data_IF_032806783907
#
_entry.id   IF_032806783907
#
_cell.length_a   1.000
_cell.length_b   1.000
_cell.length_c   1.000
_cell.angle_alpha   90.00
_cell.angle_beta   90.00
_cell.angle_gamma   90.00
#
_symmetry.space_group_name_H-M   'P 1'
#
loop_
_entity.id
_entity.type
_entity.pdbx_description
1 polymer ?
#
# COMPACT_ATOMS: atom_id res chain seq x y z
N UNK A 1 15.19 -4.43 18.99
CA UNK A 1 14.32 -5.92 18.57
C UNK A 1 13.17 -5.83 19.55
N UNK A 2 11.82 -5.59 18.79
CA UNK A 2 10.53 -5.16 19.54
C UNK A 2 10.35 -6.89 19.15
N UNK A 3 9.98 -7.89 20.34
CA UNK A 3 9.42 -9.07 19.98
C UNK A 3 7.85 -8.46 20.05
N UNK A 4 7.67 -9.22 18.60
CA UNK A 4 6.17 -8.42 18.08
C UNK A 4 5.01 -9.14 18.29
N UNK A 5 5.03 -10.03 19.27
CA UNK A 5 3.90 -10.89 19.60
C UNK A 5 2.87 -10.50 20.48
N UNK A 6 3.02 -9.31 21.52
CA UNK A 6 2.74 -8.56 22.41
C UNK A 6 2.23 -7.15 22.52
N UNK A 7 2.10 -6.12 21.16
CA UNK A 7 1.71 -5.16 20.44
C UNK A 7 0.64 -4.89 21.50
N UNK A 8 0.17 -4.63 22.47
CA UNK A 8 -0.80 -4.15 23.30
C UNK A 8 -0.54 -2.54 23.28
N UNK A 9 -1.85 -2.18 22.31
CA UNK A 9 -2.05 -0.87 21.87
C UNK A 9 -2.80 -0.43 23.31
N UNK A 10 -2.23 0.74 23.37
CA UNK A 10 -3.05 1.38 24.46
C UNK A 10 -4.15 2.77 24.16
N UNK A 11 -5.00 2.32 24.57
CA UNK A 11 -6.54 3.24 23.78
C UNK A 11 -6.14 4.94 24.41
N UNK A 12 -5.49 5.23 25.84
CA UNK A 12 -5.39 6.69 25.51
C UNK A 12 -4.19 7.13 24.98
N UNK A 13 -3.70 6.44 24.65
CA UNK A 13 -2.32 7.22 23.67
C UNK A 13 -2.63 7.34 22.31
N UNK A 14 -3.91 6.28 21.52
CA UNK A 14 -4.54 6.40 20.40
C UNK A 14 -4.78 7.79 20.74
N UNK A 15 -6.47 7.99 21.96
CA UNK A 15 -7.06 8.87 21.99
C UNK A 15 -6.15 9.93 22.09
N UNK A 16 -5.47 10.28 22.65
CA UNK A 16 -4.27 11.29 22.86
C UNK A 16 -3.72 11.71 21.44
N UNK A 17 -3.34 10.66 20.30
CA UNK A 17 -2.78 11.41 18.74
C UNK A 17 -4.24 11.54 18.36
N UNK A 18 -5.09 11.18 18.57
CA UNK A 18 -6.31 11.53 17.40
C UNK A 18 -6.68 13.17 18.25
N UNK A 19 -6.30 13.43 19.34
CA UNK A 19 -6.42 15.08 19.22
C UNK A 19 -5.97 15.60 18.50
N UNK A 20 -4.45 15.30 18.52
CA UNK A 20 -3.54 16.00 17.54
C UNK A 20 -3.75 16.44 16.02
N UNK A 21 -5.03 16.08 15.81
CA UNK A 21 -5.50 16.64 14.48
C UNK A 21 -4.73 15.84 13.41
N UNK A 22 -4.35 14.65 13.62
CA UNK A 22 -3.49 13.24 12.16
C UNK A 22 -4.40 13.02 11.29
N UNK A 23 -4.09 12.61 10.34
CA UNK A 23 -4.60 12.39 9.23
C UNK A 23 -5.00 10.91 9.08
N UNK A 24 -3.69 9.98 9.88
CA UNK A 24 -3.74 8.84 10.37
C UNK A 24 -3.09 8.09 10.73
N UNK A 25 -2.74 6.74 10.65
CA UNK A 25 -2.20 5.62 11.66
C UNK A 25 -1.52 4.92 10.34
N UNK A 26 0.04 4.67 10.38
CA UNK A 26 0.37 3.75 9.90
C UNK A 26 0.37 2.26 11.21
N UNK A 27 -0.41 1.03 11.11
CA UNK A 27 0.27 0.43 12.31
C UNK A 27 0.49 -0.88 11.66
N UNK A 28 2.16 -0.90 12.72
CA UNK A 28 2.83 -2.66 11.94
C UNK A 28 2.34 -3.61 12.62
N UNK A 29 3.03 -4.81 12.07
CA UNK A 29 2.90 -5.77 12.50
C UNK A 29 1.07 -6.78 12.59
N UNK A 30 0.47 -5.96 12.01
CA UNK A 30 -0.55 -6.41 11.20
C UNK A 30 -0.59 -7.79 10.45
N UNK A 31 -1.09 -8.86 11.39
CA UNK A 31 -1.20 -10.41 10.83
C UNK A 31 -2.57 -11.01 10.51
N UNK A 32 -3.78 -10.16 11.40
CA UNK A 32 -5.29 -10.51 11.13
C UNK A 32 -6.35 -9.40 11.61
N UNK A 33 -7.46 -9.44 11.44
CA UNK A 33 -8.33 -8.56 11.78
C UNK A 33 -8.32 -8.14 13.58
N UNK A 34 -7.95 -8.77 14.51
CA UNK A 34 -7.87 -8.51 15.62
C UNK A 34 -6.98 -7.23 16.14
N UNK A 35 -5.58 -7.89 15.08
CA UNK A 35 -4.60 -6.98 15.53
C UNK A 35 -4.64 -5.31 15.07
N UNK A 36 -5.98 -4.71 14.33
CA UNK A 36 -6.23 -3.46 14.52
C UNK A 36 -7.59 -2.58 14.71
N UNK A 37 -8.01 -4.17 15.38
CA UNK A 37 -9.90 -3.80 15.79
C UNK A 37 -9.37 -3.08 17.34
N UNK A 38 -8.75 -2.46 18.01
CA UNK A 38 -8.98 -1.76 18.54
C UNK A 38 -8.70 -0.22 17.96
N UNK A 39 -7.67 0.14 17.34
CA UNK A 39 -7.72 0.71 16.23
C UNK A 39 -9.13 1.78 15.98
N UNK A 40 -9.87 0.69 15.01
CA UNK A 40 -10.51 1.20 14.34
C UNK A 40 -12.33 1.25 15.49
N UNK A 41 -12.40 0.47 16.54
CA UNK A 41 -12.79 1.21 17.67
C UNK A 41 -13.15 2.38 18.34
N UNK A 42 -11.41 2.71 18.94
CA UNK A 42 -11.37 4.25 19.15
C UNK A 42 -11.76 5.21 18.69
N UNK A 43 -11.33 5.31 16.79
CA UNK A 43 -11.11 6.18 15.51
C UNK A 43 -12.67 6.19 15.74
N UNK A 44 -13.72 5.13 16.14
CA UNK A 44 -15.18 5.44 15.45
C UNK A 44 -15.73 6.15 16.48
N UNK A 45 -14.97 6.60 17.75
CA UNK A 45 -16.05 7.26 18.86
C UNK A 45 -15.50 8.66 18.78
N UNK A 46 -14.98 9.25 17.48
CA UNK A 46 -14.38 10.21 16.91
C UNK A 46 -15.06 10.58 16.12
N UNK A 47 -15.53 11.89 15.56
CA UNK A 47 -15.83 12.19 14.41
C UNK A 47 -14.78 12.79 13.63
N UNK A 48 -13.85 12.31 13.18
CA UNK A 48 -13.02 12.62 12.25
C UNK A 48 -12.60 11.59 11.39
N UNK A 49 -12.45 11.73 9.82
CA UNK A 49 -11.65 11.03 8.51
C UNK A 49 -9.96 10.61 9.25
N UNK A 50 -9.66 9.83 9.97
CA UNK A 50 -8.60 8.87 10.07
C UNK A 50 -8.73 7.95 9.47
N UNK A 51 -7.26 8.05 8.33
CA UNK A 51 -7.24 6.92 7.71
C UNK A 51 -5.85 5.96 8.90
N UNK A 52 -6.46 4.57 8.53
CA UNK A 52 -5.75 3.04 9.38
C UNK A 52 -5.07 2.72 7.75
N UNK A 53 -3.55 2.58 7.83
CA UNK A 53 -3.13 1.96 6.93
C UNK A 53 -1.94 0.62 7.47
N UNK A 54 -2.80 -0.56 7.20
CA UNK A 54 -1.90 -1.62 7.98
C UNK A 54 -0.77 -1.78 7.45
N UNK A 55 0.04 -2.41 8.10
CA UNK A 55 1.27 -2.46 7.88
C UNK A 55 1.97 -3.86 7.63
N UNK A 56 2.05 -4.77 6.65
CA UNK A 56 2.28 -5.95 6.65
C UNK A 56 3.19 -6.62 6.66
N UNK A 57 4.40 -7.50 7.72
CA UNK A 57 5.37 -7.45 7.92
C UNK A 57 5.49 -9.35 8.09
N UNK A 58 4.30 -10.33 7.80
CA UNK A 58 4.79 -11.41 7.98
C UNK A 58 3.75 -12.57 7.36
N UNK A 59 4.14 -13.52 6.70
CA UNK A 59 3.59 -14.56 5.53
C UNK A 59 1.95 -14.62 6.39
N UNK A 60 1.60 -14.80 7.18
CA UNK A 60 0.27 -14.57 8.60
C UNK A 60 -0.30 -13.61 7.38
N UNK A 61 0.11 -12.46 7.84
CA UNK A 61 -0.16 -11.32 7.39
C UNK A 61 -1.08 -10.97 5.98
N UNK A 62 0.25 -11.44 5.29
CA UNK A 62 -0.29 -11.81 3.94
C UNK A 62 -1.94 -12.40 3.39
N UNK A 63 -1.71 -13.97 4.12
CA UNK A 63 -3.16 -14.51 3.94
C UNK A 63 -4.21 -14.18 4.52
N UNK A 64 -4.27 -12.85 5.66
CA UNK A 64 -5.00 -12.43 6.62
C UNK A 64 -5.48 -11.36 5.23
N UNK A 65 -4.58 -10.93 4.46
CA UNK A 65 -5.19 -9.55 3.71
C UNK A 65 -6.66 -9.68 3.31
N UNK A 66 -6.83 -10.37 2.45
CA UNK A 66 -8.60 -10.75 1.71
C UNK A 66 -9.51 -9.76 3.18
N UNK A 67 -9.24 -10.44 4.32
CA UNK A 67 -10.09 -10.38 5.49
C UNK A 67 -10.06 -9.05 6.03
N UNK A 68 -8.74 -8.47 6.09
CA UNK A 68 -8.27 -7.38 6.99
C UNK A 68 -9.02 -6.17 6.03
N UNK A 69 -9.01 -6.65 4.65
CA UNK A 69 -9.14 -5.15 3.81
C UNK A 69 -10.69 -5.30 3.71
N UNK A 70 -11.59 -5.96 3.51
CA UNK A 70 -12.59 -6.41 3.89
C UNK A 70 -13.49 -6.11 4.85
N UNK A 71 -13.27 -6.65 5.96
CA UNK A 71 -13.48 -6.13 6.83
C UNK A 71 -13.68 -4.80 7.25
N UNK A 72 -12.50 -4.08 7.49
CA UNK A 72 -12.36 -2.44 7.73
C UNK A 72 -12.66 -1.19 6.54
N UNK A 73 -12.44 -2.24 5.31
CA UNK A 73 -12.80 -1.33 4.49
C UNK A 73 -11.03 -0.51 3.72
N UNK A 74 -10.27 -0.86 4.00
CA UNK A 74 -9.32 -0.43 3.79
C UNK A 74 -9.28 0.12 2.69
N UNK A 75 -8.44 1.45 2.92
CA UNK A 75 -7.96 2.00 1.24
C UNK A 75 -6.72 1.78 0.74
N UNK A 76 -5.80 1.81 1.73
CA UNK A 76 -4.10 1.53 1.85
C UNK A 76 -3.91 0.19 2.53
N UNK A 77 -2.92 -0.45 1.92
CA UNK A 77 -2.14 -1.76 2.24
C UNK A 77 -0.47 -1.36 2.12
N UNK A 78 0.23 -1.28 3.47
CA UNK A 78 1.34 -1.11 2.93
C UNK A 78 2.62 -2.43 3.33
N UNK A 79 3.40 -2.32 2.63
CA UNK A 79 4.87 -4.07 2.61
C UNK A 79 5.50 -3.71 3.54
N UNK A 80 5.55 -4.32 4.53
CA UNK A 80 6.97 -4.28 5.19
C UNK A 80 7.75 -5.15 5.09
N UNK A 81 8.58 -5.18 3.26
CA UNK A 81 9.63 -6.59 2.73
C UNK A 81 10.43 -6.75 3.86
N UNK A 82 11.15 -5.88 4.61
CA UNK A 82 12.57 -6.11 5.49
C UNK A 82 12.04 -7.02 6.62
N UNK A 83 11.26 -7.13 7.32
CA UNK A 83 10.35 -7.38 8.90
C UNK A 83 10.09 -9.08 8.10
N UNK A 84 9.22 -8.84 7.37
CA UNK A 84 8.47 -10.00 6.43
C UNK A 84 9.50 -11.24 5.90
N UNK A 85 11.08 -10.55 5.68
CA UNK A 85 11.70 -11.59 5.08
C UNK A 85 12.50 -12.23 6.55
N UNK A 86 12.42 -11.05 7.67
CA UNK A 86 12.93 -11.93 8.68
C UNK A 86 12.10 -12.84 9.25
N UNK A 87 10.86 -12.84 9.46
CA UNK A 87 9.77 -13.96 9.04
C UNK A 87 10.00 -15.41 8.39
N UNK A 88 10.35 -14.86 7.41
CA UNK A 88 10.53 -15.80 6.58
C UNK A 88 12.16 -16.33 6.33
N UNK A 89 12.88 -16.07 7.32
CA UNK A 89 14.31 -16.30 7.39
C UNK A 89 14.96 -16.17 6.06
N UNK A 90 14.98 -15.71 5.35
CA UNK A 90 15.43 -15.03 3.98
C UNK A 90 16.17 -13.62 3.86
N UNK A 91 17.23 -14.11 2.98
CA UNK A 91 17.66 -12.28 2.49
C UNK A 91 17.24 -11.94 1.47
N UNK A 92 16.94 -10.58 1.51
CA UNK A 92 16.13 -10.35 0.41
C UNK A 92 16.98 -9.54 -0.58
N UNK A 93 18.32 -9.54 -0.10
CA UNK A 93 19.46 -9.27 -1.38
C UNK A 93 19.28 -10.55 -1.92
N UNK A 94 19.88 -11.57 -1.40
CA UNK A 94 19.74 -12.80 -2.38
C UNK A 94 18.71 -13.47 -2.93
N UNK A 95 17.81 -13.60 -2.37
CA UNK A 95 16.41 -14.35 -3.45
C UNK A 95 15.64 -13.18 -3.64
N UNK A 96 16.16 -12.38 -4.78
CA UNK A 96 15.47 -11.18 -5.54
C UNK A 96 14.42 -11.96 -6.10
N UNK A 97 14.15 -13.10 -6.72
CA UNK A 97 13.50 -13.87 -7.50
C UNK A 97 11.72 -13.74 -6.28
N UNK A 98 12.29 -14.50 -5.46
CA UNK A 98 11.53 -14.61 -4.42
C UNK A 98 10.79 -13.24 -4.05
N UNK A 99 11.51 -12.57 -3.14
CA UNK A 99 10.93 -11.07 -3.15
C UNK A 99 9.94 -10.49 -3.95
N UNK A 100 10.37 -10.36 -5.30
CA UNK A 100 9.59 -10.24 -6.46
C UNK A 100 7.85 -10.85 -6.36
N UNK A 101 8.45 -12.28 -6.32
CA UNK A 101 7.02 -12.98 -6.58
C UNK A 101 6.25 -12.44 -5.06
N UNK A 102 6.81 -12.46 -4.02
CA UNK A 102 6.07 -11.69 -2.54
C UNK A 102 5.45 -10.43 -3.04
N UNK A 103 6.46 -9.47 -3.22
CA UNK A 103 5.66 -7.89 -3.72
C UNK A 103 4.63 -8.40 -4.49
N UNK A 104 4.92 -9.05 -5.97
CA UNK A 104 3.30 -9.31 -6.80
C UNK A 104 2.43 -9.95 -6.42
N UNK A 105 2.81 -10.80 -5.75
CA UNK A 105 1.17 -11.69 -4.74
C UNK A 105 0.65 -10.40 -4.10
N UNK A 106 1.55 -9.56 -3.14
CA UNK A 106 1.15 -8.40 -2.18
C UNK A 106 0.11 -7.53 -3.43
N UNK A 107 0.83 -7.25 -4.33
CA UNK A 107 -0.03 -6.11 -4.80
C UNK A 107 -1.04 -6.46 -5.68
N UNK A 108 -1.41 -7.87 -6.07
CA UNK A 108 -2.29 -8.71 -6.91
C UNK A 108 -3.27 -8.80 -5.76
N UNK A 109 -3.30 -9.09 -4.15
CA UNK A 109 -4.49 -9.41 -3.64
C UNK A 109 -4.95 -8.14 -2.91
N UNK A 110 -4.02 -7.02 -3.00
CA UNK A 110 -4.41 -5.61 -2.46
C UNK A 110 -5.61 -5.02 -3.47
N UNK A 111 -5.10 -5.23 -4.63
CA UNK A 111 -5.77 -4.94 -6.02
C UNK A 111 -6.96 -5.73 -6.10
N UNK A 112 -7.23 -6.89 -6.43
CA UNK A 112 -8.35 -7.68 -6.19
C UNK A 112 -9.15 -7.34 -5.41
N UNK A 113 -8.95 -6.94 -4.06
CA UNK A 113 -9.61 -6.04 -2.95
C UNK A 113 -9.87 -4.76 -2.98
N UNK A 114 -9.87 -4.35 -4.33
CA UNK A 114 -10.03 -2.61 -4.34
C UNK A 114 -9.17 -1.52 -3.58
N UNK A 115 -7.88 -2.48 -2.72
CA UNK A 115 -7.11 -1.76 -1.98
C UNK A 115 -5.59 -1.13 -2.82
N UNK A 116 -5.66 -0.12 -2.11
CA UNK A 116 -3.91 0.35 -2.83
C UNK A 116 -3.18 0.08 -2.21
N UNK A 117 -2.11 -0.97 -2.62
CA UNK A 117 -0.81 -1.28 -1.53
C UNK A 117 0.26 -0.32 -2.06
N UNK A 118 0.81 -0.11 -1.02
CA UNK A 118 2.14 0.80 -1.13
C UNK A 118 3.42 -0.24 -0.70
N UNK A 119 4.22 0.02 -1.24
CA UNK A 119 5.40 -0.56 -1.64
C UNK A 119 6.31 -0.04 -0.02
N UNK A 120 7.69 -0.91 0.45
CA UNK A 120 8.58 -0.68 1.01
C UNK A 120 9.37 0.04 0.76
N UNK A 121 9.91 0.75 2.07
CA UNK A 121 11.59 2.00 1.12
C UNK A 121 12.52 0.95 0.81
N UNK A 122 13.17 1.69 0.24
CA UNK A 122 14.57 1.42 -0.21
C UNK A 122 15.42 2.25 0.56
N UNK A 123 16.53 0.92 1.36
CA UNK A 123 17.01 1.83 2.28
C UNK A 123 18.50 2.28 2.34
N UNK A 124 18.99 2.01 0.57
CA UNK A 124 19.89 2.58 -0.08
C UNK A 124 19.77 3.99 -0.54
N UNK A 125 20.45 5.37 0.08
CA UNK A 125 19.84 6.46 0.09
C UNK A 125 21.12 6.95 -1.37
N UNK A 126 22.25 6.53 -1.37
CA UNK A 126 23.15 7.11 -2.00
C UNK A 126 23.09 7.15 -3.66
N UNK A 127 22.02 6.15 -3.98
CA UNK A 127 21.60 5.64 -5.49
C UNK A 127 20.98 5.90 -5.91
N UNK A 128 20.60 7.43 -6.41
CA UNK A 128 19.42 7.72 -6.89
C UNK A 128 19.27 6.97 -8.05
N UNK A 129 19.75 7.02 -9.43
CA UNK A 129 19.61 5.77 -10.35
C UNK A 129 18.60 4.26 -9.96
N UNK A 130 19.30 4.02 -8.78
CA UNK A 130 18.95 2.48 -8.31
C UNK A 130 17.71 2.52 -7.65
N UNK A 131 17.22 3.54 -7.21
CA UNK A 131 16.22 4.52 -6.38
C UNK A 131 14.77 4.49 -7.61
N UNK A 132 15.34 5.45 -8.83
CA UNK A 132 14.51 5.32 -9.79
C UNK A 132 13.74 3.68 -9.90
N UNK A 133 14.82 3.50 -10.79
CA UNK A 133 14.59 1.99 -11.39
C UNK A 133 13.49 0.84 -10.49
N UNK A 134 14.02 1.19 -9.47
CA UNK A 134 13.05 0.34 -8.09
C UNK A 134 11.40 1.06 -8.05
N UNK A 135 11.27 2.32 -7.66
CA UNK A 135 9.96 2.43 -8.14
C UNK A 135 9.10 2.52 -9.34
N UNK A 136 9.90 2.32 -10.37
CA UNK A 136 9.05 1.80 -11.73
C UNK A 136 8.99 0.61 -11.79
N UNK A 137 9.84 -0.53 -10.86
CA UNK A 137 9.39 -1.52 -11.10
C UNK A 137 8.35 -2.18 -10.41
N UNK A 138 8.70 -1.33 -8.86
CA UNK A 138 7.64 -1.43 -7.98
C UNK A 138 6.20 -0.98 -8.99
N UNK A 139 6.13 0.21 -9.44
CA UNK A 139 5.14 0.82 -10.34
C UNK A 139 4.78 -0.60 -11.04
N UNK A 140 5.02 -0.89 -11.92
CA UNK A 140 4.79 -1.88 -13.02
C UNK A 140 4.09 -3.50 -12.65
N UNK A 141 4.79 -3.36 -10.79
CA UNK A 141 3.90 -4.88 -10.13
C UNK A 141 2.36 -4.04 -9.36
N UNK A 142 2.28 -3.15 -9.98
CA UNK A 142 0.84 -2.44 -9.38
C UNK A 142 0.93 -1.46 -8.17
N UNK A 143 1.88 -1.22 -7.51
CA UNK A 143 1.63 -0.62 -6.37
C UNK A 143 1.28 0.73 -6.85
N UNK A 144 0.92 1.43 -5.59
CA UNK A 144 0.37 2.90 -6.15
C UNK A 144 1.15 4.38 -4.80
N UNK A 145 2.22 3.72 -4.57
CA UNK A 145 2.80 4.29 -3.28
C UNK A 145 4.22 3.33 -3.03
N UNK A 146 5.28 4.17 -2.35
CA UNK A 146 6.21 3.28 -1.67
C UNK A 146 6.72 4.20 -0.72
N UNK A 147 7.14 3.97 0.40
CA UNK A 147 7.39 4.56 1.46
C UNK A 147 9.09 4.86 1.56
N UNK A 148 8.83 6.67 1.87
CA UNK A 148 10.14 7.29 1.78
C UNK A 148 11.46 7.38 3.10
N UNK A 149 12.18 6.78 2.82
CA UNK A 149 13.00 7.00 4.36
C UNK A 149 14.02 8.34 4.32
N UNK A 150 14.23 9.00 3.19
CA UNK A 150 14.91 10.29 3.03
C UNK A 150 14.22 11.47 2.00
N UNK A 151 14.67 12.52 2.36
CA UNK A 151 13.56 14.20 1.75
C UNK A 151 13.98 13.68 0.04
N UNK A 152 15.13 13.11 -0.26
CA UNK A 152 15.17 13.21 -1.90
C UNK A 152 14.94 12.13 -2.34
N UNK A 153 13.99 11.27 -1.86
CA UNK A 153 13.50 10.10 -2.81
C UNK A 153 11.65 10.70 -2.82
N UNK A 154 11.22 11.70 -1.89
CA UNK A 154 9.51 12.21 -2.28
C UNK A 154 9.57 12.60 -3.74
N UNK A 155 10.90 13.32 -4.27
CA UNK A 155 10.23 13.72 -5.50
C UNK A 155 10.32 12.85 -6.45
N UNK A 156 10.95 11.69 -6.73
CA UNK A 156 10.91 10.45 -7.39
C UNK A 156 9.71 9.42 -7.60
N UNK A 157 8.93 9.31 -6.21
CA UNK A 157 8.20 8.84 -5.75
C UNK A 157 6.84 9.40 -6.41
N UNK A 158 6.89 10.91 -6.08
CA UNK A 158 5.55 11.30 -6.49
C UNK A 158 5.66 11.64 -8.53
N UNK A 159 6.83 11.81 -8.49
CA UNK A 159 6.62 11.64 -10.05
C UNK A 159 6.40 10.36 -10.87
N UNK A 160 6.94 9.12 -10.26
CA UNK A 160 6.39 7.29 -10.49
C UNK A 160 5.37 7.51 -10.28
N UNK A 161 4.66 7.41 -9.55
CA UNK A 161 3.01 6.90 -9.37
C UNK A 161 2.22 8.15 -9.25
N UNK A 162 2.12 9.12 -9.72
CA UNK A 162 1.27 10.13 -10.34
C UNK A 162 1.40 9.78 -11.49
N UNK A 163 2.14 9.57 -12.51
CA UNK A 163 2.21 8.84 -14.11
C UNK A 163 0.47 8.33 -14.28
N UNK A 164 -0.52 8.93 -14.90
CA UNK A 164 -1.70 8.09 -15.53
C UNK A 164 -1.24 7.85 -16.63
N UNK A 165 -2.24 6.84 -17.35
CA UNK A 165 -1.71 5.90 -18.34
C UNK A 165 -2.44 7.28 -19.64
N UNK A 166 -3.18 7.69 -19.11
CA UNK A 166 -3.42 8.61 -20.25
C UNK A 166 -3.66 10.15 -19.32
N UNK A 167 -3.17 11.43 -20.19
CA UNK A 167 -3.60 12.58 -19.97
C UNK A 167 -4.91 12.94 -19.63
N UNK A 168 -5.61 13.80 -18.88
CA UNK A 168 -6.78 14.49 -18.67
C UNK A 168 -7.58 14.47 -20.21
N UNK A 169 -6.99 15.13 -20.93
CA UNK A 169 -7.06 15.42 -22.71
C UNK A 169 -7.95 14.07 -23.34
N UNK A 170 -6.81 12.96 -22.74
CA UNK A 170 -6.90 11.47 -23.98
C UNK A 170 -8.08 11.07 -23.12
N UNK A 171 -7.92 10.88 -21.56
CA UNK A 171 -9.16 10.39 -20.76
C UNK A 171 -10.27 10.73 -21.67
N UNK A 172 -10.70 11.94 -21.83
CA UNK A 172 -12.04 12.62 -22.61
C UNK A 172 -11.94 12.51 -23.86
N UNK A 173 -11.35 12.54 -24.56
CA UNK A 173 -11.48 12.07 -26.31
C UNK A 173 -11.71 10.32 -26.09
N UNK A 174 -11.24 9.22 -25.16
CA UNK A 174 -11.61 8.15 -24.92
C UNK A 174 -13.27 7.97 -24.50
N UNK A 175 -13.64 8.44 -23.94
CA UNK A 175 -15.07 8.66 -23.48
C UNK A 175 -15.90 9.30 -24.60
N UNK A 176 -15.60 10.21 -25.15
CA UNK A 176 -16.37 10.80 -26.07
C UNK A 176 -16.56 9.54 -27.50
N UNK A 177 -15.48 9.06 -27.46
CA UNK A 177 -15.60 8.26 -28.66
C UNK A 177 -16.40 7.17 -28.38
N UNK A 178 -15.94 6.35 -26.98
CA UNK A 178 -16.77 5.71 -26.23
C UNK A 178 -18.55 5.50 -26.15
N UNK A 179 -18.52 7.03 -25.74
CA UNK A 179 -20.19 7.47 -25.65
C UNK A 179 -20.70 7.03 -27.56
N UNK A 180 -20.50 7.63 -28.43
CA UNK A 180 -20.48 7.83 -30.10
C UNK A 180 -20.63 5.98 -30.32
N UNK A 181 -19.81 5.35 -30.53
CA UNK A 181 -19.51 3.63 -30.20
C UNK A 181 -20.50 2.90 -29.65
N UNK A 182 -20.68 3.18 -28.70
CA UNK A 182 -21.47 2.24 -27.79
C UNK A 182 -22.85 3.04 -28.41
N UNK A 183 -23.52 4.26 -28.83
CA UNK A 183 -24.47 4.42 -29.61
C UNK A 183 -25.06 3.42 -30.69
N UNK A 184 -23.77 2.62 -31.53
CA UNK A 184 -24.10 2.33 -32.41
C UNK A 184 -23.48 0.72 -32.14
N UNK A 185 -23.68 0.40 -31.13
CA UNK A 185 -23.67 -1.10 -30.35
C UNK A 185 -22.48 -1.64 -30.63
N UNK A 186 -21.25 -0.68 -30.67
CA UNK A 186 -20.37 -1.50 -30.41
C UNK A 186 -19.34 -0.96 -29.28
N UNK A 187 -18.97 -2.20 -28.39
CA UNK A 187 -18.83 -2.30 -27.04
C UNK A 187 -17.23 -2.23 -26.79
N UNK A 188 -16.24 -2.37 -27.93
CA UNK A 188 -14.79 -2.05 -27.51
C UNK A 188 -14.73 -1.82 -28.80
N UNK A 189 -13.32 -1.33 -28.34
CA UNK A 189 -12.31 -0.50 -29.88
C UNK A 189 -10.73 -0.52 -29.02
N UNK A 190 -9.90 0.01 -30.01
CA UNK A 190 -8.66 -0.03 -29.80
C UNK A 190 -8.65 1.69 -29.50
N UNK A 191 -7.46 1.94 -28.68
CA UNK A 191 -7.44 3.50 -29.08
C UNK A 191 -5.91 3.37 -28.73
#
# INVERSE_FOLDING_TARGET
>A
IHNSDDMVWNKDQINELIKLNIKGFIIPSVKDVDSISVFYSEIKKHDKQIQIIPLIESMKGINNMPNIINTYKVNFIALGIYDLSLDLNIDPNNQISLINYIKQKFALMALSNKCNPIDSPLLEIDNTNNFIKECEKSYSMGFKGKFAIHPSQVNIINETYSKTKFSKSEIKEILLKYEELSKRGIGAFNY
#
